data_IF_556811660794
#
_entry.id   IF_556811660794
#
_cell.length_a   1.000
_cell.length_b   1.000
_cell.length_c   1.000
_cell.angle_alpha   90.00
_cell.angle_beta   90.00
_cell.angle_gamma   90.00
#
_symmetry.space_group_name_H-M   'P 1'
#
loop_
_entity.id
_entity.type
_entity.pdbx_description
1 polymer ?
#
# COMPACT_ATOMS: atom_id res chain seq x y z
N UNK A 1 6.17 2.26 -13.64
CA UNK A 1 5.73 2.81 -12.27
C UNK A 1 4.20 2.01 -11.46
N UNK A 2 3.71 3.08 -11.68
CA UNK A 2 2.44 2.98 -11.24
C UNK A 2 1.85 2.11 -12.00
N UNK A 3 1.49 2.28 -13.47
CA UNK A 3 0.68 1.21 -14.26
C UNK A 3 1.43 -0.42 -14.32
N UNK A 4 2.81 -0.60 -13.43
CA UNK A 4 3.52 -1.85 -13.42
C UNK A 4 2.95 -2.49 -12.13
N UNK A 5 2.87 -1.34 -11.22
CA UNK A 5 1.63 -2.11 -9.92
C UNK A 5 0.91 -2.61 -10.27
N UNK A 6 0.02 -1.95 -10.97
CA UNK A 6 -1.48 -2.89 -11.29
C UNK A 6 -0.94 -3.74 -11.73
N UNK A 7 -0.38 -4.26 -13.19
CA UNK A 7 -0.06 -5.24 -13.30
C UNK A 7 0.71 -6.33 -12.87
N UNK A 8 1.08 -6.11 -11.99
CA UNK A 8 1.54 -7.35 -11.02
C UNK A 8 0.88 -7.56 -10.18
N UNK A 9 -0.74 -6.55 -9.79
CA UNK A 9 -1.82 -6.89 -8.72
C UNK A 9 -2.83 -7.55 -9.68
N UNK A 10 -3.04 -7.42 -11.02
CA UNK A 10 -4.02 -7.67 -11.81
C UNK A 10 -3.57 -8.69 -12.58
N UNK A 11 -2.40 -9.21 -12.47
CA UNK A 11 -1.67 -9.85 -14.05
C UNK A 11 -1.10 -11.15 -13.54
N UNK A 12 -1.14 -12.20 -14.03
CA UNK A 12 -0.51 -13.40 -13.10
C UNK A 12 1.36 -13.16 -13.32
N UNK A 13 2.16 -13.06 -12.44
CA UNK A 13 3.12 -12.90 -12.41
C UNK A 13 3.97 -14.25 -13.72
N UNK A 14 4.96 -14.24 -14.77
CA UNK A 14 5.04 -15.07 -15.64
C UNK A 14 6.44 -16.36 -15.23
N UNK A 15 6.62 -15.77 -13.68
CA UNK A 15 7.34 -17.01 -12.91
C UNK A 15 6.65 -17.53 -12.25
N UNK A 16 5.65 -17.03 -11.69
CA UNK A 16 4.78 -17.87 -10.05
C UNK A 16 3.99 -18.24 -11.07
N UNK A 17 3.09 -17.50 -11.86
CA UNK A 17 1.86 -18.33 -12.55
C UNK A 17 0.58 -17.34 -11.54
N UNK A 18 1.24 -16.87 -10.53
CA UNK A 18 0.03 -16.12 -9.35
C UNK A 18 -0.29 -14.64 -9.47
N UNK A 19 -1.52 -14.29 -9.04
CA UNK A 19 -1.31 -12.77 -8.84
C UNK A 19 -0.76 -12.33 -7.86
N UNK A 20 -0.32 -11.08 -7.63
CA UNK A 20 0.24 -10.99 -6.29
C UNK A 20 -1.06 -10.97 -5.15
N UNK A 21 -2.33 -11.09 -5.11
CA UNK A 21 -3.55 -10.89 -4.55
C UNK A 21 -3.56 -12.81 -4.00
N UNK A 22 -3.49 -13.45 -4.59
CA UNK A 22 -3.13 -15.01 -4.33
C UNK A 22 -1.88 -15.75 -4.19
N UNK A 23 -0.76 -14.90 -3.63
CA UNK A 23 0.31 -15.29 -2.97
C UNK A 23 0.34 -16.45 -1.75
N UNK A 24 0.79 -16.81 -1.53
CA UNK A 24 0.52 -17.98 -0.33
C UNK A 24 1.43 -17.15 0.88
N UNK A 25 0.17 -17.39 1.93
CA UNK A 25 1.05 -16.28 3.10
C UNK A 25 2.45 -17.15 3.82
N UNK A 26 2.90 -17.94 3.10
CA UNK A 26 4.18 -18.83 3.43
C UNK A 26 5.56 -17.95 2.78
N UNK A 27 5.12 -17.22 1.97
CA UNK A 27 5.94 -16.44 0.89
C UNK A 27 6.36 -14.50 1.57
N UNK A 28 5.28 -14.34 2.85
CA UNK A 28 5.69 -13.61 3.71
C UNK A 28 6.08 -14.25 4.61
N UNK A 29 7.06 -14.69 5.01
CA UNK A 29 7.87 -15.49 5.68
C UNK A 29 9.28 -14.94 5.82
N UNK A 30 10.18 -15.14 6.90
CA UNK A 30 11.61 -15.39 7.16
C UNK A 30 12.32 -13.36 6.74
N UNK A 31 13.58 -12.93 6.59
CA UNK A 31 13.62 -11.83 6.45
C UNK A 31 13.11 -10.66 5.60
N UNK A 32 12.68 -11.36 4.62
CA UNK A 32 12.35 -10.04 3.40
C UNK A 32 10.62 -10.27 3.42
N UNK A 33 9.78 -11.00 4.48
CA UNK A 33 8.57 -10.71 4.83
C UNK A 33 8.37 -9.32 5.24
N UNK A 34 9.00 -8.01 5.86
CA UNK A 34 8.51 -6.80 5.49
C UNK A 34 8.48 -5.96 4.20
N UNK A 35 9.89 -6.63 3.61
CA UNK A 35 9.61 -5.91 2.19
C UNK A 35 8.57 -6.51 0.89
N UNK A 36 8.16 -7.67 1.45
CA UNK A 36 7.78 -8.30 0.75
C UNK A 36 6.13 -7.62 1.14
N UNK A 37 5.91 -7.86 2.24
CA UNK A 37 4.32 -7.21 2.57
C UNK A 37 4.06 -6.19 2.41
N UNK A 38 5.14 -4.90 2.30
CA UNK A 38 5.23 -3.39 2.16
C UNK A 38 5.11 -3.36 0.51
N UNK A 39 5.52 -3.73 -0.23
CA UNK A 39 5.35 -4.32 -1.25
C UNK A 39 4.16 -4.54 -1.88
N UNK A 40 3.68 -5.58 -1.75
CA UNK A 40 2.03 -6.16 -1.56
C UNK A 40 1.24 -5.32 -1.25
N UNK A 41 1.49 -4.31 0.08
CA UNK A 41 -0.15 -3.86 0.35
C UNK A 41 0.29 -2.62 -0.17
N UNK A 42 1.29 -1.77 -0.98
CA UNK A 42 1.48 -0.97 -1.76
C UNK A 42 0.68 -1.09 -3.29
N UNK A 43 1.05 -2.36 -4.04
CA UNK A 43 0.48 -2.27 -4.95
C UNK A 43 -1.21 -2.69 -5.36
N UNK A 44 -1.62 -3.15 -3.75
CA UNK A 44 -2.88 -3.47 -3.39
C UNK A 44 -3.89 -1.99 -3.42
N UNK A 45 -2.97 -0.86 -2.58
CA UNK A 45 -3.67 0.37 -2.57
C UNK A 45 -3.54 0.80 -3.80
N UNK A 46 -2.66 0.92 -4.79
CA UNK A 46 -2.66 1.55 -6.10
C UNK A 46 -3.48 1.34 -6.95
N UNK A 47 -3.69 -0.64 -6.96
CA UNK A 47 -5.06 -1.16 -7.87
C UNK A 47 -6.29 -0.66 -7.27
N UNK A 48 -6.72 -0.81 -5.74
CA UNK A 48 -7.74 -0.27 -5.12
C UNK A 48 -8.36 1.42 -6.19
N UNK A 49 -7.54 2.47 -6.01
CA UNK A 49 -7.52 3.59 -6.17
C UNK A 49 -7.81 3.59 -7.53
N UNK A 50 -7.25 2.98 -8.47
CA UNK A 50 -7.63 2.60 -10.04
C UNK A 50 -8.86 2.15 -10.57
N UNK A 51 -9.37 0.69 -9.43
CA UNK A 51 -10.42 0.47 -9.84
C UNK A 51 -11.64 1.80 -9.07
N UNK A 52 -11.01 2.35 -8.06
CA UNK A 52 -12.27 3.49 -8.06
C UNK A 52 -12.67 4.92 -8.85
N UNK A 53 -11.31 4.66 -9.28
CA UNK A 53 -11.29 5.68 -10.78
C UNK A 53 -11.30 4.80 -12.04
N UNK A 54 -12.73 4.09 -12.38
CA UNK A 54 -12.62 2.98 -13.49
C UNK A 54 -11.90 2.22 -13.83
N UNK A 55 -10.65 2.26 -13.33
CA UNK A 55 -9.69 1.67 -14.27
C UNK A 55 -9.47 2.91 -15.51
N UNK A 56 -9.73 4.45 -14.96
CA UNK A 56 -9.56 5.03 -16.63
C UNK A 56 -7.91 6.05 -16.36
N UNK A 57 -6.84 5.65 -16.87
CA UNK A 57 -6.02 6.39 -16.77
C UNK A 57 -6.16 7.77 -16.85
N UNK A 58 -6.28 8.49 -17.61
CA UNK A 58 -6.55 10.23 -17.20
C UNK A 58 -7.63 10.64 -16.24
N UNK A 59 -8.90 9.54 -15.79
CA UNK A 59 -9.09 10.24 -14.51
C UNK A 59 -8.57 9.41 -13.08
N UNK A 60 -7.37 8.77 -13.53
CA UNK A 60 -6.40 8.20 -12.04
C UNK A 60 -5.74 9.55 -12.14
N UNK A 61 -5.03 10.29 -13.15
CA UNK A 61 -4.21 11.36 -13.54
C UNK A 61 -4.30 12.47 -13.05
N UNK A 62 -5.71 12.53 -13.30
CA UNK A 62 -6.56 13.60 -13.09
C UNK A 62 -6.61 14.12 -10.82
N UNK A 63 -7.40 12.77 -10.75
CA UNK A 63 -6.97 12.66 -9.17
C UNK A 63 -5.84 12.31 -8.47
N UNK A 64 -4.91 11.73 -9.16
CA UNK A 64 -3.37 11.78 -8.32
C UNK A 64 -2.59 12.00 -9.47
N UNK A 65 -2.33 13.57 -9.43
CA UNK A 65 -0.99 13.87 -10.58
C UNK A 65 0.48 13.57 -10.28
N UNK A 66 0.29 13.37 -8.75
CA UNK A 66 1.51 12.75 -7.88
C UNK A 66 1.78 11.66 -8.90
N UNK A 67 0.92 10.96 -9.50
CA UNK A 67 1.23 9.50 -9.60
C UNK A 67 2.38 9.56 -10.89
N UNK A 68 2.37 10.84 -11.18
CA UNK A 68 3.48 11.21 -12.33
C UNK A 68 4.99 11.50 -11.71
N UNK A 69 5.35 11.75 -10.43
CA UNK A 69 6.40 11.91 -10.01
C UNK A 69 6.60 10.70 -8.96
N UNK A 70 5.67 9.69 -9.46
CA UNK A 70 5.87 8.46 -8.88
C UNK A 70 5.45 7.68 -7.94
N UNK A 71 6.14 6.61 -7.23
CA UNK A 71 5.47 5.98 -6.47
C UNK A 71 4.53 6.24 -4.93
N UNK A 72 6.01 6.91 -4.73
CA UNK A 72 6.30 7.30 -2.80
C UNK A 72 5.03 8.23 -3.32
N UNK A 73 5.44 9.50 -4.19
CA UNK A 73 4.35 10.57 -3.76
C UNK A 73 2.88 10.37 -4.42
N UNK A 74 2.76 9.38 -5.16
CA UNK A 74 1.50 8.26 -5.13
C UNK A 74 0.95 8.20 -3.90
N UNK A 75 1.51 7.72 -3.36
CA UNK A 75 1.14 6.68 -2.04
C UNK A 75 0.76 7.87 -0.96
N UNK A 76 1.70 9.01 -0.46
CA UNK A 76 1.08 9.82 0.20
C UNK A 76 0.20 10.66 -0.20
N UNK A 77 -0.17 10.60 -1.75
CA UNK A 77 -1.29 11.52 -1.88
C UNK A 77 -2.86 10.66 -1.40
N UNK A 78 -2.59 9.24 -1.80
CA UNK A 78 -3.41 8.13 -1.36
C UNK A 78 -3.79 8.30 -0.51
N UNK A 79 -2.80 8.00 0.81
CA UNK A 79 -2.42 8.24 2.34
C UNK A 79 -3.64 9.51 2.64
N UNK A 80 -3.23 10.70 2.14
CA UNK A 80 -4.20 11.91 2.66
C UNK A 80 -5.24 11.81 2.35
N UNK A 81 -5.67 11.14 0.96
CA UNK A 81 -7.31 11.00 0.20
C UNK A 81 -8.11 10.16 1.59
N UNK A 82 -7.49 9.14 1.95
CA UNK A 82 -8.22 8.08 2.64
C UNK A 82 -8.49 9.04 4.08
N UNK A 83 -7.39 9.63 4.86
CA UNK A 83 -7.30 10.45 5.70
C UNK A 83 -8.74 11.29 5.81
N UNK A 84 -8.62 11.94 4.86
CA UNK A 84 -9.86 12.92 4.59
C UNK A 84 -11.31 12.21 4.28
N UNK A 85 -11.12 10.80 3.89
CA UNK A 85 -12.48 9.92 3.48
C UNK A 85 -12.54 9.43 5.11
N UNK A 86 -11.65 9.22 6.04
CA UNK A 86 -11.38 8.79 7.27
C UNK A 86 -11.54 7.19 7.17
N UNK A 87 -11.13 6.83 6.02
CA UNK A 87 -10.55 5.56 5.79
C UNK A 87 -9.04 4.86 6.44
N UNK A 88 -8.70 6.06 6.55
CA UNK A 88 -7.22 5.56 7.10
C UNK A 88 -7.57 5.18 8.70
N UNK A 89 -7.71 3.68 9.40
CA UNK A 89 -7.68 3.32 9.92
C UNK A 89 -6.26 3.41 10.98
N UNK A 90 -6.46 4.64 12.23
CA UNK A 90 -5.68 4.94 13.03
C UNK A 90 -5.29 3.52 14.27
N UNK A 91 -3.91 3.19 12.94
CA UNK A 91 -2.83 2.35 14.05
C UNK A 91 -2.73 2.80 15.22
N UNK A 92 -3.10 2.82 16.25
CA UNK A 92 -2.45 3.23 17.59
C UNK A 92 -1.13 2.24 17.70
N UNK A 93 0.23 3.06 17.66
CA UNK A 93 0.95 2.77 17.99
C UNK A 93 0.89 1.64 19.42
N UNK A 94 1.46 0.44 19.11
CA UNK A 94 1.41 -0.45 20.17
C UNK A 94 2.23 -0.57 21.33
N UNK A 95 3.33 0.85 21.42
CA UNK A 95 3.96 1.36 21.91
C UNK A 95 3.70 2.43 22.54
N UNK A 96 2.68 2.40 24.18
CA UNK A 96 1.76 3.88 24.22
C UNK A 96 2.25 5.38 23.96
N UNK A 97 2.10 6.25 24.08
CA UNK A 97 2.36 7.86 24.33
C UNK A 97 3.85 7.48 25.45
N UNK A 98 5.15 8.61 24.39
CA UNK A 98 6.00 8.43 25.26
C UNK A 98 6.22 8.67 26.61
N UNK A 99 5.01 9.11 27.27
CA UNK A 99 4.92 9.80 28.60
C UNK A 99 4.84 8.46 29.74
N UNK A 100 4.89 7.60 29.14
CA UNK A 100 3.96 5.94 30.13
C UNK A 100 5.46 5.28 30.07
N UNK A 101 6.44 5.48 29.50
CA UNK A 101 7.58 4.65 29.49
C UNK A 101 8.57 5.21 30.82
N UNK A 102 8.36 6.20 31.74
CA UNK A 102 8.98 6.97 32.53
C UNK A 102 8.53 6.55 34.00
N UNK A 103 7.10 5.57 34.40
CA UNK A 103 7.23 4.98 35.68
C UNK A 103 7.22 3.73 35.80
N UNK A 104 8.36 3.04 35.57
CA UNK A 104 8.68 1.47 36.53
C UNK A 104 10.10 1.56 37.13
N UNK A 105 10.34 1.42 37.80
CA UNK A 105 12.14 1.04 38.98
C UNK A 105 12.11 2.15 39.77
N UNK A 106 12.89 0.79 40.88
CA UNK A 106 12.65 0.21 41.79
C UNK A 106 12.28 1.18 42.72
#
# INVERSE_FOLDING_TARGET
AWREAIKQWELPDTVTGLVLKDWPPEWFRGDMKGVLTMKCRTRQLIASEYERCSRVDTVFLEEYPEAARGIKALLRAINFKHAERDELKWHRSKNGEPHERSSTSP
#
